data_IF_384050123117
#
_entry.id   IF_384050123117
#
_cell.length_a   1.000
_cell.length_b   1.000
_cell.length_c   1.000
_cell.angle_alpha   90.00
_cell.angle_beta   90.00
_cell.angle_gamma   90.00
#
_symmetry.space_group_name_H-M   'P 1'
#
loop_
_entity.id
_entity.type
_entity.pdbx_description
1 polymer ?
#
# COMPACT_ATOMS: atom_id res chain seq x y z
N UNK A 1 41.27 52.15 -13.16
CA UNK A 1 41.33 52.01 -11.77
C UNK A 1 40.26 51.47 -11.03
N UNK A 2 40.65 50.33 -10.12
CA UNK A 2 39.50 49.43 -9.43
C UNK A 2 39.21 50.10 -8.18
N UNK A 3 38.05 50.62 -7.77
CA UNK A 3 37.42 50.74 -6.03
C UNK A 3 36.32 49.58 -5.87
N UNK A 4 36.40 48.46 -5.56
CA UNK A 4 35.35 47.90 -5.23
C UNK A 4 34.33 48.67 -3.57
N UNK A 5 33.33 49.05 -3.63
CA UNK A 5 32.72 49.09 -2.47
C UNK A 5 32.03 47.78 -2.66
N UNK A 6 31.90 47.16 -1.39
CA UNK A 6 31.29 45.84 -1.07
C UNK A 6 29.75 46.44 -0.74
N UNK A 7 28.74 46.09 -1.39
CA UNK A 7 27.12 46.14 -1.10
C UNK A 7 27.61 45.35 0.58
N UNK A 8 26.99 45.53 1.49
CA UNK A 8 26.45 45.05 2.59
C UNK A 8 25.70 44.24 2.62
N UNK A 9 25.67 42.50 3.24
CA UNK A 9 25.42 41.93 4.13
C UNK A 9 23.76 42.18 4.01
N UNK A 10 23.06 41.70 3.28
CA UNK A 10 21.48 41.15 2.35
C UNK A 10 21.31 39.62 2.14
N UNK A 11 21.96 38.71 3.21
CA UNK A 11 21.38 37.50 2.94
C UNK A 11 20.28 37.54 3.31
N UNK A 12 19.29 38.01 2.94
CA UNK A 12 17.70 38.32 3.38
C UNK A 12 16.70 36.98 2.68
N UNK A 13 16.38 36.47 3.25
CA UNK A 13 15.08 35.92 3.27
C UNK A 13 14.59 34.78 2.43
N UNK A 14 15.78 34.94 1.09
CA UNK A 14 15.59 33.64 -0.22
C UNK A 14 16.04 32.30 0.35
N UNK A 15 16.03 31.89 1.07
CA UNK A 15 15.89 30.42 1.92
C UNK A 15 14.87 29.91 2.19
N UNK A 16 13.57 30.64 2.19
CA UNK A 16 12.43 29.84 2.52
C UNK A 16 10.94 29.95 1.77
N UNK A 17 10.67 28.69 1.72
CA UNK A 17 9.39 28.48 0.93
C UNK A 17 9.33 28.25 -0.50
N UNK A 18 9.90 27.22 -0.97
CA UNK A 18 9.00 26.66 -2.55
C UNK A 18 9.21 24.78 -1.98
N UNK A 19 9.53 24.55 -1.35
CA UNK A 19 9.43 23.12 -1.49
C UNK A 19 7.76 22.49 -1.65
N UNK A 20 7.69 22.74 -2.81
CA UNK A 20 6.07 22.03 -3.47
C UNK A 20 6.71 20.60 -2.98
N UNK A 21 6.41 20.22 -2.06
CA UNK A 21 6.33 18.77 -1.89
C UNK A 21 5.01 18.10 -2.86
N UNK A 22 5.43 17.69 -4.03
CA UNK A 22 4.34 16.90 -4.91
C UNK A 22 4.78 15.92 -4.19
N UNK A 23 2.99 15.73 -3.64
CA UNK A 23 2.93 14.55 -2.95
C UNK A 23 2.57 13.95 -4.50
N UNK A 24 3.14 12.77 -4.82
CA UNK A 24 3.81 11.80 -5.63
C UNK A 24 2.25 10.57 -4.97
N UNK A 25 0.77 10.63 -5.72
CA UNK A 25 -0.09 9.60 -5.57
C UNK A 25 1.03 8.10 -5.63
N UNK A 26 1.30 7.57 -4.48
CA UNK A 26 1.73 6.11 -4.55
C UNK A 26 0.33 5.53 -4.87
N UNK A 27 0.11 5.38 -5.58
CA UNK A 27 -0.65 3.95 -5.99
C UNK A 27 -0.04 2.81 -5.37
N UNK A 28 -0.23 2.40 -4.22
CA UNK A 28 -0.06 0.94 -3.20
C UNK A 28 -0.69 0.00 -4.00
N UNK A 29 -0.60 -0.75 -4.98
CA UNK A 29 -1.54 -1.61 -5.68
C UNK A 29 -0.56 -2.51 -5.04
N UNK A 30 -1.68 -3.52 -4.23
CA UNK A 30 -0.79 -4.97 -3.20
C UNK A 30 -0.25 -5.35 -4.66
N UNK A 31 0.71 -6.01 -4.75
CA UNK A 31 0.75 -7.10 -5.45
C UNK A 31 0.45 -8.06 -5.53
N UNK A 32 -0.62 -8.91 -5.89
CA UNK A 32 -1.07 -10.56 -5.65
C UNK A 32 -0.36 -11.12 -5.39
N UNK A 33 -0.62 -11.62 -4.19
CA UNK A 33 0.15 -12.37 -3.27
C UNK A 33 0.88 -13.87 -4.13
N UNK A 34 -0.20 -14.58 -5.16
CA UNK A 34 -0.22 -15.57 -6.12
C UNK A 34 0.62 -15.01 -7.19
N UNK A 35 1.19 -16.03 -7.48
CA UNK A 35 2.23 -16.06 -8.75
C UNK A 35 1.09 -16.32 -10.71
N UNK A 36 1.07 -15.41 -11.62
CA UNK A 36 0.24 -15.84 -12.41
C UNK A 36 0.06 -17.02 -12.75
N UNK A 37 -1.33 -17.23 -13.26
CA UNK A 37 -1.64 -18.72 -13.47
C UNK A 37 -0.83 -18.97 -15.05
N UNK A 38 0.08 -18.35 -15.88
CA UNK A 38 1.41 -19.33 -16.51
C UNK A 38 2.20 -19.68 -16.26
N UNK A 39 3.00 -18.52 -15.37
CA UNK A 39 4.32 -19.07 -14.39
C UNK A 39 4.00 -20.48 -13.51
N UNK A 40 3.04 -20.42 -13.16
CA UNK A 40 2.16 -21.85 -12.19
C UNK A 40 2.35 -22.77 -12.74
N UNK A 41 1.60 -22.69 -13.88
CA UNK A 41 1.50 -23.66 -14.75
C UNK A 41 2.11 -24.59 -15.08
N UNK A 42 3.21 -23.81 -16.07
CA UNK A 42 4.58 -24.20 -16.63
C UNK A 42 5.50 -25.05 -15.05
N UNK A 43 5.23 -24.45 -14.07
CA UNK A 43 6.09 -24.79 -13.12
C UNK A 43 5.97 -26.10 -12.05
N UNK A 44 4.17 -25.83 -12.31
CA UNK A 44 3.56 -27.36 -12.10
C UNK A 44 3.84 -28.83 -12.83
N UNK A 45 3.99 -28.50 -13.92
CA UNK A 45 3.73 -29.54 -15.09
C UNK A 45 5.47 -29.31 -15.28
N UNK A 46 6.38 -28.79 -15.29
CA UNK A 46 7.54 -29.21 -15.65
C UNK A 46 7.26 -29.78 -14.46
N UNK A 47 7.29 -30.04 -12.66
CA UNK A 47 7.48 -30.75 -12.01
C UNK A 47 6.72 -31.84 -11.78
N UNK A 48 5.82 -32.29 -12.14
CA UNK A 48 4.65 -33.29 -11.85
C UNK A 48 4.12 -34.03 -13.40
N UNK A 49 4.69 -33.31 -14.92
CA UNK A 49 4.63 -33.55 -16.25
C UNK A 49 3.63 -33.29 -16.98
N UNK A 50 3.37 -33.06 -18.16
CA UNK A 50 2.60 -32.44 -19.05
C UNK A 50 1.36 -33.14 -19.17
N UNK A 51 0.80 -34.93 -19.02
CA UNK A 51 -0.23 -35.68 -19.25
C UNK A 51 -1.66 -34.78 -18.50
N UNK A 52 -2.41 -35.50 -19.51
CA UNK A 52 -4.01 -34.11 -19.03
C UNK A 52 -4.19 -34.14 -17.89
N UNK A 53 -3.71 -35.76 -17.06
CA UNK A 53 -4.32 -35.36 -15.45
C UNK A 53 -3.29 -34.23 -14.61
N UNK A 54 -1.97 -34.53 -14.56
CA UNK A 54 -1.29 -33.49 -13.96
C UNK A 54 -1.45 -32.60 -14.36
N UNK A 55 -1.64 -31.98 -15.33
CA UNK A 55 -2.22 -30.54 -16.23
C UNK A 55 -3.73 -30.46 -15.07
N UNK A 56 -4.82 -31.11 -15.38
CA UNK A 56 -5.93 -30.96 -14.90
C UNK A 56 -5.52 -30.92 -13.10
N UNK A 57 -5.23 -31.28 -12.61
CA UNK A 57 -4.64 -31.23 -10.82
C UNK A 57 -3.98 -30.03 -11.03
N UNK A 58 -3.07 -29.83 -12.00
CA UNK A 58 -2.75 -27.97 -11.72
C UNK A 58 -3.56 -27.30 -11.57
N UNK A 59 -4.09 -27.00 -12.82
CA UNK A 59 -5.36 -26.33 -12.85
C UNK A 59 -6.39 -26.36 -11.96
N UNK A 60 -6.61 -27.11 -10.84
CA UNK A 60 -7.84 -27.19 -10.29
C UNK A 60 -6.64 -26.98 -8.66
N UNK A 61 -5.78 -26.73 -8.48
CA UNK A 61 -5.02 -26.24 -7.36
C UNK A 61 -4.96 -24.78 -7.52
N UNK A 62 -4.56 -24.43 -8.86
CA UNK A 62 -4.63 -22.94 -8.55
C UNK A 62 -5.78 -22.26 -8.64
N UNK A 63 -6.82 -22.74 -8.80
CA UNK A 63 -8.50 -22.41 -9.05
C UNK A 63 -8.39 -22.44 -7.21
N UNK A 64 -7.84 -23.28 -6.45
CA UNK A 64 -8.18 -23.46 -4.92
C UNK A 64 -7.56 -22.66 -4.38
N UNK A 65 -6.64 -21.74 -4.73
CA UNK A 65 -5.26 -21.20 -3.91
C UNK A 65 -6.19 -20.12 -4.50
N UNK A 66 -6.15 -19.37 -5.61
CA UNK A 66 -7.14 -18.43 -6.16
C UNK A 66 -8.17 -18.09 -5.40
N UNK A 67 -9.22 -18.72 -5.16
CA UNK A 67 -10.32 -18.66 -3.97
C UNK A 67 -9.93 -18.19 -2.77
N UNK A 68 -9.33 -19.18 -2.63
CA UNK A 68 -8.68 -19.31 -0.70
C UNK A 68 -7.64 -17.89 -0.81
N UNK A 69 -7.11 -17.20 -1.61
CA UNK A 69 -6.26 -15.70 -1.63
C UNK A 69 -7.27 -14.62 -1.56
N UNK A 70 -8.80 -14.73 -2.45
CA UNK A 70 -9.76 -14.41 -2.05
C UNK A 70 -10.56 -13.88 -0.61
N UNK A 71 -10.80 -14.70 -0.41
CA UNK A 71 -11.58 -15.27 1.06
C UNK A 71 -10.35 -14.67 2.16
N UNK A 72 -8.98 -14.33 1.73
CA UNK A 72 -8.25 -14.08 2.85
C UNK A 72 -8.50 -12.79 2.64
N UNK A 73 -8.16 -12.02 1.69
CA UNK A 73 -8.63 -10.63 1.25
C UNK A 73 -10.01 -9.69 1.78
N UNK A 74 -11.16 -10.55 1.53
CA UNK A 74 -12.61 -10.35 1.99
C UNK A 74 -12.38 -10.65 3.91
N UNK A 75 -12.14 -11.46 4.58
CA UNK A 75 -11.68 -11.85 5.63
C UNK A 75 -11.04 -10.44 6.55
N UNK A 76 -9.77 -10.08 5.94
CA UNK A 76 -8.76 -8.97 5.85
C UNK A 76 -9.19 -7.74 6.37
N UNK A 77 -10.31 -7.29 5.12
CA UNK A 77 -11.36 -6.24 4.91
C UNK A 77 -12.37 -6.02 6.10
N UNK A 78 -12.60 -7.17 6.15
CA UNK A 78 -13.53 -7.14 7.79
C UNK A 78 -13.22 -7.02 8.88
N UNK A 79 -12.18 -7.74 8.94
CA UNK A 79 -11.53 -7.32 9.91
C UNK A 79 -11.13 -5.66 10.12
N UNK A 80 -10.22 -4.94 9.44
CA UNK A 80 -9.70 -4.31 8.64
C UNK A 80 -10.76 -2.96 9.16
N UNK A 81 -11.76 -3.37 8.92
CA UNK A 81 -12.89 -1.96 8.83
C UNK A 81 -13.46 -2.22 10.30
N UNK A 82 -13.67 -3.14 10.57
CA UNK A 82 -13.75 -3.66 12.37
C UNK A 82 -12.97 -2.78 13.49
N UNK A 83 -11.39 -3.03 12.88
CA UNK A 83 -10.81 -2.01 13.75
C UNK A 83 -10.52 -0.51 13.43
N UNK A 84 -10.78 -0.28 12.03
CA UNK A 84 -10.67 1.47 11.95
C UNK A 84 -12.14 1.59 12.49
N UNK A 85 -13.43 1.53 12.17
CA UNK A 85 -14.57 1.95 12.76
C UNK A 85 -14.15 1.86 14.55
N UNK A 86 -13.72 1.02 14.96
CA UNK A 86 -13.81 0.77 17.15
C UNK A 86 -12.77 1.79 17.10
N UNK A 87 -11.35 2.15 16.22
CA UNK A 87 -10.70 3.21 16.40
C UNK A 87 -11.03 5.21 16.49
N UNK A 88 -12.03 5.13 14.84
CA UNK A 88 -13.21 6.23 15.13
C UNK A 88 -14.04 6.40 16.33
N UNK A 89 -14.90 5.64 16.79
CA UNK A 89 -15.62 5.61 17.79
C UNK A 89 -15.17 5.97 19.27
N UNK A 90 -13.75 5.28 19.59
CA UNK A 90 -13.07 5.73 20.12
C UNK A 90 -12.08 7.27 20.65
N UNK A 91 -12.12 7.44 19.69
CA UNK A 91 -11.54 8.98 19.11
C UNK A 91 -12.93 10.26 19.36
N UNK A 92 -14.13 9.83 19.02
CA UNK A 92 -15.12 10.45 18.99
C UNK A 92 -15.31 10.87 20.35
N UNK A 93 -15.43 9.53 21.32
CA UNK A 93 -16.01 9.58 22.45
C UNK A 93 -15.00 10.35 23.63
N UNK A 94 -13.67 10.63 23.07
CA UNK A 94 -12.25 11.30 24.04
C UNK A 94 -12.35 12.72 23.20
N UNK A 95 -12.99 13.10 21.71
CA UNK A 95 -13.11 14.68 21.63
C UNK A 95 -14.61 15.41 22.70
N UNK A 96 -15.51 14.44 22.94
CA UNK A 96 -16.68 14.80 23.66
C UNK A 96 -16.39 14.76 25.51
N UNK A 97 -15.62 14.09 26.08
CA UNK A 97 -14.72 14.49 27.39
C UNK A 97 -13.84 15.35 27.44
N UNK A 98 -13.45 16.09 26.42
CA UNK A 98 -12.82 17.82 26.75
C UNK A 98 -13.65 18.66 26.51
N UNK A 99 -14.72 19.01 26.19
CA UNK A 99 -15.46 19.77 26.33
C UNK A 99 -16.59 20.20 27.34
N UNK A 100 -15.90 19.63 28.12
CA UNK A 100 -16.65 19.28 29.57
C UNK A 100 -16.31 19.35 30.43
N UNK A 101 -15.17 20.12 30.60
CA UNK A 101 -14.22 20.76 31.52
C UNK A 101 -13.64 22.03 31.83
N UNK A 102 -14.82 22.80 31.59
CA UNK A 102 -15.01 24.31 32.18
C UNK A 102 -15.81 24.68 33.14
#
# INVERSE_FOLDING_TARGET
MQKYCLPRLRVSIYVAIASMAISVPISLTAEPLLMGFDEYMERCTLSYGEDKIARSVCENQYKAIEQKEQEIFAHTNELTNEIWLDEKNNSESLSEQNEQVD
#
